data_IF_002480686075
#
_entry.id   IF_002480686075
#
_cell.length_a   1.000
_cell.length_b   1.000
_cell.length_c   1.000
_cell.angle_alpha   90.00
_cell.angle_beta   90.00
_cell.angle_gamma   90.00
#
_symmetry.space_group_name_H-M   'P 1'
#
loop_
_entity.id
_entity.type
_entity.pdbx_description
1 polymer ?
#
# COMPACT_ATOMS: atom_id res chain seq x y z
N UNK A 1 28.11 21.93 48.38
CA UNK A 1 28.05 20.84 49.51
C UNK A 1 28.11 19.81 49.01
N UNK A 2 28.67 19.01 49.65
CA UNK A 2 29.06 17.77 48.86
C UNK A 2 28.55 16.52 49.04
N UNK A 3 28.52 15.37 48.51
CA UNK A 3 27.71 14.00 49.68
C UNK A 3 26.64 13.05 48.22
N UNK A 4 26.71 12.33 47.89
CA UNK A 4 27.35 11.03 47.56
C UNK A 4 26.62 9.94 47.31
N UNK A 5 27.47 9.24 46.16
CA UNK A 5 26.82 8.01 45.74
C UNK A 5 26.70 6.94 47.13
N UNK A 6 25.61 5.87 47.34
CA UNK A 6 25.46 4.62 47.68
C UNK A 6 25.04 4.09 47.04
N UNK A 7 25.51 2.23 46.67
CA UNK A 7 25.19 1.25 46.31
C UNK A 7 24.37 0.52 46.89
N UNK A 8 23.57 -0.41 46.33
CA UNK A 8 22.62 -1.47 47.46
C UNK A 8 22.00 -2.51 46.29
N UNK A 9 22.34 -3.66 45.41
CA UNK A 9 22.59 -4.63 46.11
C UNK A 9 21.23 -5.37 46.24
N UNK A 10 21.12 -6.52 45.31
CA UNK A 10 19.76 -7.25 45.38
C UNK A 10 19.36 -8.34 46.85
N UNK A 11 18.56 -8.57 47.11
CA UNK A 11 18.33 -10.23 46.58
C UNK A 11 17.08 -10.92 46.15
N UNK A 12 17.18 -11.84 45.44
CA UNK A 12 16.41 -12.65 44.95
C UNK A 12 16.74 -14.30 45.00
N UNK A 13 15.20 -14.81 45.95
CA UNK A 13 15.85 -16.39 46.73
C UNK A 13 16.27 -17.19 45.42
N UNK A 14 16.98 -18.34 45.86
CA UNK A 14 16.83 -19.98 45.35
C UNK A 14 15.71 -20.48 45.07
N UNK A 15 16.05 -21.90 44.52
CA UNK A 15 15.69 -23.67 44.69
C UNK A 15 13.72 -23.15 43.99
N UNK A 16 14.24 -24.83 43.48
CA UNK A 16 14.76 -25.84 43.02
C UNK A 16 15.03 -25.91 41.53
N UNK A 17 16.34 -25.81 41.07
CA UNK A 17 16.93 -27.80 41.03
C UNK A 17 16.64 -28.76 40.84
N UNK A 18 16.75 -29.07 39.44
CA UNK A 18 18.00 -29.96 39.50
C UNK A 18 17.58 -31.12 38.22
N UNK A 19 18.09 -31.59 36.85
CA UNK A 19 18.88 -32.17 35.97
C UNK A 19 19.78 -31.89 34.88
N UNK A 20 20.79 -31.78 35.57
CA UNK A 20 21.90 -32.72 34.53
C UNK A 20 22.91 -31.84 33.50
N UNK A 21 23.68 -32.08 33.04
CA UNK A 21 24.83 -30.73 32.44
C UNK A 21 25.58 -30.95 31.93
N UNK A 22 26.11 -29.90 30.97
CA UNK A 22 27.80 -29.79 30.03
C UNK A 22 28.14 -31.07 29.43
N UNK A 23 28.68 -31.00 28.49
CA UNK A 23 29.95 -31.05 27.41
C UNK A 23 30.36 -31.34 26.19
N UNK A 24 31.16 -30.98 25.37
CA UNK A 24 31.68 -30.88 23.97
C UNK A 24 32.47 -32.65 24.07
N UNK A 25 32.13 -33.17 22.90
CA UNK A 25 33.53 -33.76 22.33
C UNK A 25 32.98 -34.11 21.20
N UNK A 26 33.66 -34.97 19.52
CA UNK A 26 34.64 -34.59 19.02
C UNK A 26 34.19 -34.91 17.30
N UNK A 27 35.31 -33.98 16.50
CA UNK A 27 36.09 -33.81 16.39
C UNK A 27 36.59 -35.49 15.39
N UNK A 28 36.55 -35.48 14.18
CA UNK A 28 37.39 -36.40 12.99
C UNK A 28 37.80 -35.88 11.75
N UNK A 29 38.81 -36.14 11.38
CA UNK A 29 39.57 -35.34 10.07
C UNK A 29 40.93 -36.31 9.62
N UNK A 30 41.18 -36.36 8.29
CA UNK A 30 42.35 -36.90 7.85
C UNK A 30 42.54 -36.10 6.53
N UNK A 31 43.58 -35.45 6.46
CA UNK A 31 44.90 -35.55 6.25
C UNK A 31 45.13 -36.82 4.57
N UNK A 32 45.92 -36.41 3.83
CA UNK A 32 46.73 -35.66 3.35
C UNK A 32 47.82 -35.96 2.19
N UNK A 33 48.33 -34.82 1.34
CA UNK A 33 49.60 -35.54 0.42
C UNK A 33 49.59 -33.98 -0.90
N UNK A 34 50.67 -33.24 -0.60
CA UNK A 34 52.14 -32.69 -1.29
C UNK A 34 51.61 -32.21 -2.72
N UNK A 35 52.56 -31.39 -3.58
CA UNK A 35 51.57 -30.60 -4.22
C UNK A 35 53.16 -30.77 -6.00
N UNK A 36 52.77 -30.02 -6.79
CA UNK A 36 54.04 -29.23 -7.61
C UNK A 36 53.43 -29.06 -9.35
N UNK A 37 53.94 -27.70 -9.36
CA UNK A 37 54.15 -26.92 -10.80
C UNK A 37 53.12 -26.83 -11.75
N UNK A 38 53.31 -26.38 -13.09
CA UNK A 38 54.34 -25.38 -13.47
C UNK A 38 53.79 -24.29 -14.37
N UNK A 39 54.74 -23.18 -14.66
CA UNK A 39 54.67 -22.25 -15.40
C UNK A 39 53.34 -21.96 -16.63
N UNK A 40 52.84 -20.61 -17.01
CA UNK A 40 53.30 -19.46 -17.55
C UNK A 40 54.09 -19.58 -19.08
N UNK A 41 53.02 -19.40 -19.91
CA UNK A 41 53.74 -18.26 -20.66
C UNK A 41 52.87 -17.70 -21.41
N UNK A 42 52.87 -16.70 -22.49
CA UNK A 42 52.08 -15.40 -23.44
C UNK A 42 51.86 -16.28 -24.75
N UNK A 43 51.39 -15.01 -25.62
CA UNK A 43 51.64 -14.94 -26.96
C UNK A 43 50.29 -15.41 -28.06
N UNK A 44 50.12 -14.41 -28.58
CA UNK A 44 49.71 -13.96 -30.04
C UNK A 44 48.66 -14.97 -31.15
N UNK A 45 47.94 -14.45 -32.12
CA UNK A 45 47.42 -14.93 -33.07
C UNK A 45 48.31 -15.13 -34.27
N UNK A 46 47.53 -15.22 -35.76
CA UNK A 46 46.69 -15.50 -36.24
C UNK A 46 46.42 -16.33 -37.10
N UNK A 47 45.52 -16.86 -37.89
CA UNK A 47 44.47 -16.86 -39.31
C UNK A 47 43.69 -17.21 -39.52
N UNK A 48 43.67 -16.44 -41.26
CA UNK A 48 41.93 -16.80 -41.55
C UNK A 48 42.26 -17.25 -42.86
N UNK A 49 40.74 -17.61 -43.20
CA UNK A 49 40.54 -18.49 -44.24
C UNK A 49 38.91 -18.01 -44.64
N UNK A 50 38.82 -17.37 -46.31
CA UNK A 50 37.92 -17.10 -46.66
C UNK A 50 36.71 -17.93 -46.88
N UNK A 51 35.19 -17.79 -46.92
CA UNK A 51 33.88 -18.39 -47.50
C UNK A 51 32.80 -17.76 -47.64
N UNK A 52 32.91 -17.62 -49.08
CA UNK A 52 31.71 -16.81 -49.74
C UNK A 52 30.39 -16.91 -49.54
N UNK A 53 29.78 -16.12 -49.05
CA UNK A 53 28.10 -15.72 -48.69
C UNK A 53 27.37 -16.40 -50.40
N UNK A 54 25.75 -16.71 -49.85
CA UNK A 54 25.23 -16.14 -50.29
C UNK A 54 23.76 -15.31 -49.69
N UNK A 55 23.30 -14.32 -50.46
CA UNK A 55 22.37 -13.47 -49.93
C UNK A 55 20.91 -14.25 -50.53
N UNK A 56 19.78 -14.47 -49.39
CA UNK A 56 18.85 -14.54 -49.35
C UNK A 56 18.21 -14.06 -48.04
N UNK A 57 17.10 -13.27 -48.35
CA UNK A 57 16.65 -11.99 -48.14
C UNK A 57 15.84 -12.31 -46.66
N UNK A 58 15.63 -13.11 -45.52
CA UNK A 58 15.41 -13.29 -44.78
C UNK A 58 14.54 -12.07 -43.79
N UNK A 59 15.67 -10.90 -43.42
CA UNK A 59 14.98 -9.95 -43.13
C UNK A 59 13.52 -9.14 -43.32
N UNK A 60 12.60 -9.69 -44.60
CA UNK A 60 11.30 -8.81 -44.60
C UNK A 60 9.93 -9.17 -44.33
N UNK A 61 9.83 -11.08 -44.03
CA UNK A 61 9.23 -11.31 -42.87
C UNK A 61 8.79 -11.54 -41.93
N UNK A 62 9.58 -11.25 -40.93
CA UNK A 62 10.27 -11.10 -39.53
C UNK A 62 9.24 -9.73 -39.03
N UNK A 63 9.90 -8.67 -40.10
CA UNK A 63 9.31 -7.09 -39.35
C UNK A 63 8.01 -6.85 -39.71
N UNK A 64 7.17 -7.61 -40.21
CA UNK A 64 5.84 -7.56 -40.29
C UNK A 64 4.55 -8.40 -39.59
N UNK A 65 5.26 -9.61 -39.23
CA UNK A 65 5.11 -10.20 -37.56
C UNK A 65 5.28 -9.36 -36.62
N UNK A 66 6.21 -9.01 -36.37
CA UNK A 66 6.76 -8.52 -34.87
C UNK A 66 5.80 -6.49 -35.06
N UNK A 67 5.97 -6.00 -35.96
CA UNK A 67 5.22 -4.89 -35.90
C UNK A 67 3.63 -5.31 -36.23
N UNK A 68 2.71 -6.72 -36.60
CA UNK A 68 1.76 -7.20 -36.25
C UNK A 68 1.19 -7.30 -34.46
N UNK A 69 2.34 -7.87 -34.24
CA UNK A 69 2.04 -8.05 -32.62
C UNK A 69 1.97 -6.93 -31.46
N UNK A 70 3.22 -5.99 -32.71
CA UNK A 70 3.61 -4.65 -31.25
C UNK A 70 1.92 -3.57 -32.14
N UNK A 71 1.88 -4.00 -32.66
CA UNK A 71 0.38 -2.92 -33.36
C UNK A 71 -0.57 -3.17 -32.24
N UNK A 72 -1.07 -4.81 -32.22
CA UNK A 72 -1.93 -5.46 -31.85
C UNK A 72 -1.71 -5.29 -30.30
N UNK A 73 -0.27 -5.54 -29.45
CA UNK A 73 -0.30 -5.24 -28.20
C UNK A 73 -0.22 -3.56 -28.03
N UNK A 74 -0.21 -2.98 -28.71
CA UNK A 74 -0.36 -1.42 -28.33
C UNK A 74 -2.04 -0.82 -28.83
N UNK A 75 -2.46 -1.47 -29.10
CA UNK A 75 -4.27 -1.61 -29.56
C UNK A 75 -4.93 -2.11 -28.21
N UNK A 76 -4.48 -3.10 -27.87
CA UNK A 76 -4.64 -4.18 -26.57
C UNK A 76 -4.25 -2.74 -25.33
N UNK A 77 -2.96 -2.43 -25.56
CA UNK A 77 -2.66 -1.80 -24.20
C UNK A 77 -3.02 -0.37 -24.01
N UNK A 78 -3.88 0.05 -25.59
CA UNK A 78 -4.93 1.44 -25.61
C UNK A 78 -6.27 1.09 -25.19
N UNK A 79 -6.60 -0.10 -25.33
CA UNK A 79 -8.25 -0.67 -25.09
C UNK A 79 -8.21 -0.85 -23.38
N UNK A 80 -7.16 -1.63 -22.84
CA UNK A 80 -6.63 -1.75 -21.26
C UNK A 80 -5.95 -1.02 -20.79
N UNK A 81 -5.32 0.32 -21.31
CA UNK A 81 -4.54 0.82 -20.54
C UNK A 81 -5.42 1.95 -20.23
N UNK A 82 -7.11 2.25 -20.04
CA UNK A 82 -7.62 3.04 -19.82
C UNK A 82 -8.51 2.48 -18.71
N UNK A 83 -8.37 1.20 -18.65
CA UNK A 83 -9.64 0.12 -18.31
C UNK A 83 -8.84 -0.52 -16.69
N UNK A 84 -8.02 -0.19 -16.09
CA UNK A 84 -6.98 -1.03 -15.02
C UNK A 84 -8.20 -1.12 -13.61
N UNK A 85 -8.61 0.51 -13.43
CA UNK A 85 -9.21 0.50 -12.68
C UNK A 85 -10.19 0.12 -12.37
N UNK A 86 -11.15 -0.24 -13.65
CA UNK A 86 -12.70 -0.55 -13.56
C UNK A 86 -12.35 -2.20 -13.79
N UNK A 87 -11.70 -3.07 -14.15
CA UNK A 87 -11.08 -4.21 -14.57
C UNK A 87 -11.00 -4.57 -12.93
N UNK A 88 -10.52 -4.44 -12.15
CA UNK A 88 -10.08 -4.01 -10.91
C UNK A 88 -10.74 -4.30 -10.15
N UNK A 89 -11.76 -3.01 -10.21
CA UNK A 89 -12.75 -3.16 -9.61
C UNK A 89 -14.41 -4.23 -10.10
N UNK A 90 -13.95 -4.39 -11.09
CA UNK A 90 -15.03 -5.64 -11.48
C UNK A 90 -14.83 -7.21 -11.12
N UNK A 91 -13.37 -7.09 -10.42
CA UNK A 91 -13.12 -8.08 -9.55
C UNK A 91 -12.79 -8.06 -8.18
N UNK A 92 -13.34 -6.57 -7.98
CA UNK A 92 -13.39 -5.92 -6.29
C UNK A 92 -13.81 -7.22 -5.23
N UNK A 93 -14.96 -7.63 -5.77
CA UNK A 93 -15.52 -8.65 -4.61
C UNK A 93 -14.30 -9.63 -4.55
N UNK A 94 -13.95 -10.17 -5.45
CA UNK A 94 -12.92 -11.21 -5.26
C UNK A 94 -11.52 -11.00 -4.50
N UNK A 95 -11.21 -9.54 -4.58
CA UNK A 95 -9.57 -9.33 -4.58
C UNK A 95 -9.95 -8.58 -2.89
N UNK A 96 -11.36 -8.24 -2.61
CA UNK A 96 -11.77 -8.31 -1.12
C UNK A 96 -11.84 -9.04 -0.40
N UNK A 97 -12.28 -10.21 -1.06
CA UNK A 97 -12.28 -11.65 -0.39
C UNK A 97 -10.66 -12.05 0.43
N UNK A 98 -10.04 -12.19 -1.07
CA UNK A 98 -8.63 -12.28 -0.97
C UNK A 98 -7.99 -11.73 -0.20
N UNK A 99 -8.22 -10.64 0.17
CA UNK A 99 -7.48 -9.54 1.35
C UNK A 99 -7.75 -9.86 2.64
N UNK A 100 -9.10 -9.67 3.14
CA UNK A 100 -9.58 -10.43 4.16
C UNK A 100 -9.17 -12.21 4.51
N UNK A 101 -9.40 -12.97 3.48
CA UNK A 101 -8.52 -14.46 3.72
C UNK A 101 -6.94 -13.97 4.28
N UNK A 102 -6.26 -13.23 3.59
CA UNK A 102 -5.26 -12.54 3.97
C UNK A 102 -4.33 -12.63 5.31
N UNK A 103 -5.56 -11.93 5.89
CA UNK A 103 -5.39 -11.55 7.25
C UNK A 103 -5.86 -12.04 8.24
N UNK A 104 -7.36 -12.89 7.98
CA UNK A 104 -7.97 -13.64 8.83
C UNK A 104 -7.98 -15.20 8.42
N UNK A 105 -7.60 -15.78 7.64
CA UNK A 105 -7.56 -17.34 7.67
C UNK A 105 -9.08 -17.29 7.63
N UNK A 106 -9.67 -16.97 6.70
CA UNK A 106 -11.19 -17.29 6.33
C UNK A 106 -11.72 -18.87 6.60
N UNK A 107 -12.29 -19.77 7.49
CA UNK A 107 -13.00 -20.87 7.54
C UNK A 107 -13.92 -20.92 6.70
N UNK A 108 -14.17 -22.12 6.24
CA UNK A 108 -15.49 -22.70 5.71
C UNK A 108 -16.55 -22.50 6.31
N UNK A 109 -16.56 -22.18 7.46
CA UNK A 109 -18.17 -21.70 7.77
C UNK A 109 -18.18 -20.27 8.06
N UNK A 110 -16.87 -19.85 7.92
CA UNK A 110 -16.95 -18.08 7.96
C UNK A 110 -17.08 -17.32 5.92
N UNK A 111 -16.85 -18.66 5.40
CA UNK A 111 -16.41 -17.89 3.85
C UNK A 111 -18.01 -17.86 3.13
N UNK A 112 -18.85 -18.53 3.19
CA UNK A 112 -20.27 -18.03 2.17
C UNK A 112 -20.79 -16.59 2.65
N UNK A 113 -20.83 -16.59 4.25
CA UNK A 113 -21.00 -15.16 4.82
C UNK A 113 -20.45 -14.00 4.69
N UNK A 114 -18.79 -14.24 4.42
CA UNK A 114 -17.96 -13.15 3.81
C UNK A 114 -18.44 -12.45 2.56
N UNK A 115 -18.65 -13.90 1.86
CA UNK A 115 -18.69 -13.34 0.42
C UNK A 115 -19.43 -12.68 0.71
N UNK A 116 -20.82 -13.59 0.73
CA UNK A 116 -22.16 -12.70 0.59
C UNK A 116 -22.16 -11.05 1.33
N UNK A 117 -21.65 -10.91 2.21
CA UNK A 117 -21.35 -9.51 3.41
C UNK A 117 -20.61 -8.57 1.80
N UNK A 118 -19.23 -9.14 1.50
CA UNK A 118 -18.72 -8.15 0.50
C UNK A 118 -19.45 -7.86 -1.03
N UNK A 119 -20.41 -9.08 -1.34
CA UNK A 119 -21.40 -8.59 -2.55
C UNK A 119 -22.49 -7.73 -2.26
N UNK A 120 -22.91 -7.59 -0.70
CA UNK A 120 -23.53 -6.66 -0.60
C UNK A 120 -23.09 -5.35 -0.45
N UNK A 121 -22.00 -5.37 -0.11
CA UNK A 121 -21.16 -4.14 0.19
C UNK A 121 -20.99 -3.45 -1.29
N UNK A 122 -20.64 -4.26 -1.96
CA UNK A 122 -20.49 -3.84 -3.58
C UNK A 122 -21.50 -3.40 -4.02
N UNK A 123 -22.44 -4.20 -3.98
CA UNK A 123 -23.86 -3.50 -4.63
C UNK A 123 -23.60 -2.14 -4.13
N UNK A 124 -24.29 -1.84 -2.60
CA UNK A 124 -24.49 -0.75 -2.36
C UNK A 124 -23.55 0.22 -2.82
N UNK A 125 -22.21 -0.16 -2.53
CA UNK A 125 -21.01 0.90 -3.43
C UNK A 125 -21.19 1.34 -4.57
N UNK A 126 -21.70 0.70 -5.19
CA UNK A 126 -22.36 0.89 -7.21
C UNK A 126 -23.19 1.70 -6.38
N UNK A 127 -24.93 1.74 -6.00
CA UNK A 127 -25.84 2.37 -6.07
C UNK A 127 -25.98 3.74 -5.41
N UNK A 128 -24.99 3.64 -4.48
CA UNK A 128 -25.59 4.70 -3.46
C UNK A 128 -24.13 5.60 -2.82
N UNK A 129 -22.70 5.20 -3.24
CA UNK A 129 -21.48 5.56 -2.89
C UNK A 129 -20.76 6.30 -4.05
N UNK A 130 -20.57 5.27 -5.33
CA UNK A 130 -20.57 5.83 -6.53
C UNK A 130 -20.86 7.27 -7.40
N UNK A 131 -21.76 7.36 -6.84
CA UNK A 131 -22.83 8.63 -7.02
C UNK A 131 -21.88 10.17 -6.27
N UNK A 132 -21.62 9.77 -5.48
CA UNK A 132 -20.98 11.09 -4.69
C UNK A 132 -19.77 10.72 -4.79
N UNK A 133 -19.04 10.03 -5.75
CA UNK A 133 -17.50 9.98 -5.66
C UNK A 133 -17.47 10.59 -6.85
N UNK A 134 -18.27 10.41 -7.88
CA UNK A 134 -18.45 10.99 -9.39
C UNK A 134 -18.88 12.94 -8.63
N UNK A 135 -19.48 13.06 -8.02
CA UNK A 135 -19.52 14.43 -7.98
C UNK A 135 -18.39 15.36 -7.36
N UNK A 136 -17.58 14.16 -6.43
CA UNK A 136 -16.07 14.72 -5.94
C UNK A 136 -15.44 15.12 -6.55
N UNK A 137 -15.38 13.71 -7.61
CA UNK A 137 -14.36 14.03 -8.78
C UNK A 137 -15.14 15.19 -9.95
N UNK A 138 -15.95 15.96 -10.06
CA UNK A 138 -16.65 16.29 -10.95
C UNK A 138 -16.18 17.73 -10.72
N UNK A 139 -16.28 17.67 -8.79
CA UNK A 139 -15.89 19.28 -8.44
C UNK A 139 -13.72 19.75 -8.47
N UNK A 140 -13.85 18.48 -8.20
CA UNK A 140 -11.96 18.65 -8.17
C UNK A 140 -11.63 18.76 -9.71
N UNK A 141 -11.77 18.41 -10.61
CA UNK A 141 -11.67 18.58 -12.20
C UNK A 141 -11.79 19.82 -12.30
N UNK A 142 -13.04 20.53 -11.65
CA UNK A 142 -12.94 21.62 -12.09
C UNK A 142 -11.97 22.75 -11.51
N UNK A 143 -11.53 22.18 -9.82
CA UNK A 143 -10.51 22.71 -9.29
C UNK A 143 -9.39 22.68 -9.81
N UNK A 144 -8.38 21.64 -10.18
CA UNK A 144 -7.15 21.28 -10.97
C UNK A 144 -7.06 21.77 -11.89
N UNK A 145 -8.08 22.52 -12.86
CA UNK A 145 -8.04 23.31 -14.32
C UNK A 145 -7.05 24.56 -13.77
N UNK A 146 -7.22 25.64 -12.15
CA UNK A 146 -6.94 26.54 -11.93
C UNK A 146 -5.56 26.21 -10.65
N UNK A 147 -5.11 27.71 -10.34
CA UNK A 147 -4.28 27.52 -9.07
C UNK A 147 -4.89 27.03 -7.76
N UNK A 148 -4.39 26.10 -6.79
CA UNK A 148 -5.18 25.09 -5.64
C UNK A 148 -4.33 25.91 -4.77
N UNK A 149 -5.25 26.35 -3.49
CA UNK A 149 -5.14 26.62 -2.66
C UNK A 149 -5.30 25.91 -1.01
N UNK A 150 -4.85 25.77 -0.32
CA UNK A 150 -5.07 24.84 1.18
C UNK A 150 -6.02 24.49 1.05
N UNK A 151 -7.50 25.14 1.37
CA UNK A 151 -8.75 25.29 1.36
C UNK A 151 -9.22 24.15 0.46
N UNK A 152 -9.42 23.97 -0.77
CA UNK A 152 -9.72 23.07 -1.83
C UNK A 152 -9.13 21.55 -1.11
N UNK A 153 -7.55 21.39 -1.03
CA UNK A 153 -6.94 20.03 -0.77
C UNK A 153 -7.78 19.59 0.85
N UNK A 154 -7.92 20.38 1.83
CA UNK A 154 -8.88 20.28 2.66
C UNK A 154 -9.73 19.39 2.57
N UNK A 155 -10.29 20.34 1.31
CA UNK A 155 -12.24 19.99 1.35
C UNK A 155 -12.07 18.60 0.68
N UNK A 156 -10.70 18.21 0.17
CA UNK A 156 -10.73 16.66 -0.85
C UNK A 156 -10.41 15.92 0.55
N UNK A 157 -9.46 16.05 1.42
CA UNK A 157 -9.43 15.41 2.82
C UNK A 157 -10.87 15.41 3.52
N UNK A 158 -11.51 15.86 3.82
CA UNK A 158 -12.93 15.94 4.08
C UNK A 158 -13.62 15.18 3.81
N UNK A 159 -13.99 15.09 2.24
CA UNK A 159 -14.82 14.43 1.52
C UNK A 159 -14.45 12.76 1.50
N UNK A 160 -12.75 12.99 1.53
CA UNK A 160 -12.63 11.11 1.33
C UNK A 160 -12.75 11.15 2.71
N UNK A 161 -12.70 11.69 3.67
CA UNK A 161 -12.68 11.07 4.93
C UNK A 161 -14.40 11.03 5.14
N UNK A 162 -15.06 11.64 4.85
CA UNK A 162 -16.45 11.45 4.90
C UNK A 162 -17.28 10.31 4.06
N UNK A 163 -16.81 10.04 3.02
CA UNK A 163 -16.89 9.00 1.92
C UNK A 163 -16.35 7.41 2.85
N UNK A 164 -15.17 7.39 3.55
CA UNK A 164 -14.64 6.79 4.04
C UNK A 164 -15.40 5.90 5.14
N UNK A 165 -15.90 6.94 6.14
CA UNK A 165 -16.82 7.14 7.25
C UNK A 165 -18.00 5.96 6.77
N UNK A 166 -18.72 6.75 5.51
CA UNK A 166 -20.07 6.15 5.19
C UNK A 166 -19.89 4.98 4.79
N UNK A 167 -18.19 4.44 4.29
CA UNK A 167 -18.57 3.15 3.84
C UNK A 167 -17.88 2.19 4.94
N UNK A 168 -17.41 2.68 5.62
CA UNK A 168 -17.33 1.38 7.02
C UNK A 168 -18.68 1.62 7.67
N UNK A 169 -19.46 2.50 7.98
CA UNK A 169 -20.59 2.52 8.76
C UNK A 169 -21.88 1.71 8.18
N UNK A 170 -21.68 1.33 6.55
CA UNK A 170 -22.07 0.49 6.02
C UNK A 170 -21.76 -1.13 5.99
N UNK A 171 -20.58 -1.16 6.38
CA UNK A 171 -19.94 -2.57 6.66
C UNK A 171 -20.29 -3.05 8.26
N UNK A 172 -20.58 -1.98 9.21
CA UNK A 172 -20.53 -1.87 10.51
C UNK A 172 -21.00 -3.62 10.72
N UNK A 173 -22.50 -4.01 10.04
CA UNK A 173 -23.33 -5.00 10.54
C UNK A 173 -22.80 -6.17 10.13
N UNK A 174 -21.97 -6.68 8.99
CA UNK A 174 -21.35 -7.52 8.96
C UNK A 174 -19.68 -7.79 8.93
N UNK A 175 -19.20 -7.10 9.79
CA UNK A 175 -17.79 -6.52 10.14
C UNK A 175 -18.27 -7.24 11.56
N UNK A 176 -19.05 -7.12 12.04
CA UNK A 176 -19.72 -7.47 13.54
C UNK A 176 -20.10 -9.08 13.54
N UNK A 177 -20.91 -9.46 12.74
CA UNK A 177 -20.71 -10.31 11.94
C UNK A 177 -19.35 -11.44 12.32
N UNK A 178 -18.40 -11.40 11.34
CA UNK A 178 -17.25 -11.63 11.21
C UNK A 178 -16.30 -11.63 12.55
N UNK A 179 -16.20 -10.74 13.17
CA UNK A 179 -15.71 -10.36 14.15
C UNK A 179 -16.50 -11.62 15.83
N UNK A 180 -17.47 -11.38 15.63
CA UNK A 180 -18.39 -12.44 16.44
C UNK A 180 -17.57 -13.57 16.18
N UNK A 181 -17.40 -14.05 15.20
CA UNK A 181 -16.75 -15.58 14.63
C UNK A 181 -15.46 -15.83 14.75
N UNK A 182 -14.55 -14.93 15.19
CA UNK A 182 -13.07 -15.01 15.37
C UNK A 182 -12.71 -15.51 16.48
N UNK A 183 -11.88 -16.59 16.12
CA UNK A 183 -11.21 -17.47 17.38
C UNK A 183 -9.63 -16.96 17.26
N UNK A 184 -8.72 -17.21 18.30
CA UNK A 184 -7.46 -16.37 19.22
C UNK A 184 -6.70 -16.66 18.04
N UNK A 185 -6.50 -17.79 17.43
CA UNK A 185 -5.64 -18.10 16.61
C UNK A 185 -5.92 -16.84 14.76
N UNK A 186 -6.75 -16.98 14.26
CA UNK A 186 -7.15 -15.69 13.56
C UNK A 186 -6.56 -14.53 14.06
N UNK A 187 -7.21 -14.49 15.27
CA UNK A 187 -6.37 -12.78 15.68
C UNK A 187 -5.20 -12.78 15.96
N UNK A 188 -4.44 -13.84 16.44
CA UNK A 188 -2.61 -14.02 16.41
C UNK A 188 -2.30 -14.00 15.26
N UNK A 189 -2.50 -15.03 14.09
CA UNK A 189 -2.39 -14.44 12.90
C UNK A 189 -2.50 -13.40 11.94
N UNK A 190 -3.74 -12.56 12.24
CA UNK A 190 -3.70 -11.14 12.35
C UNK A 190 -2.84 -10.10 12.32
N UNK A 191 -2.69 -10.30 13.90
CA UNK A 191 -1.60 -9.68 14.61
C UNK A 191 0.33 -10.03 13.86
N UNK A 192 0.21 -11.40 13.21
CA UNK A 192 1.55 -11.32 12.85
C UNK A 192 1.65 -10.73 11.37
N UNK A 193 0.42 -10.92 10.75
CA UNK A 193 0.51 -10.01 9.18
C UNK A 193 0.31 -8.21 9.48
N UNK A 194 0.29 -7.62 10.82
CA UNK A 194 0.02 -6.53 10.73
C UNK A 194 1.76 -6.81 10.62
N UNK A 195 2.47 -6.88 11.96
CA UNK A 195 4.10 -6.87 12.01
C UNK A 195 4.69 -7.36 11.15
N UNK A 196 4.76 -7.99 10.10
CA UNK A 196 4.80 -8.46 8.71
C UNK A 196 4.81 -7.04 8.20
N UNK A 197 3.72 -6.22 7.46
CA UNK A 197 3.51 -5.26 7.16
C UNK A 197 3.81 -3.77 7.60
N UNK A 198 4.22 -3.62 8.93
CA UNK A 198 5.11 -2.75 9.65
C UNK A 198 6.87 -3.42 9.27
N UNK A 199 6.83 -4.16 9.31
CA UNK A 199 8.67 -4.48 9.19
C UNK A 199 8.72 -3.74 7.65
N UNK A 200 8.20 -4.40 6.98
CA UNK A 200 7.91 -3.94 5.08
C UNK A 200 7.74 -2.61 5.36
N UNK A 201 6.73 -1.47 5.89
CA UNK A 201 6.73 -0.33 6.34
C UNK A 201 8.24 0.68 6.08
N UNK A 202 8.69 0.02 7.48
CA UNK A 202 9.67 0.64 8.26
C UNK A 202 11.41 0.32 7.34
N UNK A 203 11.27 -0.50 6.78
CA UNK A 203 12.27 -1.13 5.65
C UNK A 203 12.25 -0.12 4.59
N UNK A 204 10.93 0.56 4.21
CA UNK A 204 10.87 1.47 2.79
C UNK A 204 11.31 2.85 2.95
N UNK A 205 10.50 3.16 4.33
CA UNK A 205 9.96 4.36 4.68
C UNK A 205 10.49 5.23 5.85
N UNK A 206 10.97 4.16 6.99
CA UNK A 206 11.65 4.62 8.33
C UNK A 206 13.19 4.00 7.78
N UNK A 207 13.88 4.26 6.84
CA UNK A 207 15.35 3.81 6.16
C UNK A 207 15.87 4.77 7.82
N UNK A 208 17.31 4.07 8.44
CA UNK A 208 18.19 4.88 9.25
C UNK A 208 18.46 6.24 8.77
N UNK A 209 19.27 5.96 6.94
CA UNK A 209 19.26 7.29 6.54
C UNK A 209 18.62 8.27 6.08
N UNK A 210 18.26 9.59 6.38
CA UNK A 210 17.51 10.85 6.28
C UNK A 210 17.50 10.95 4.74
N UNK A 211 18.27 11.01 3.90
CA UNK A 211 18.40 11.28 2.65
C UNK A 211 17.66 9.69 1.96
N UNK A 212 17.86 8.67 1.90
CA UNK A 212 17.30 7.34 1.60
C UNK A 212 15.84 7.56 1.86
N UNK A 213 15.37 7.74 3.15
CA UNK A 213 14.35 7.77 3.51
C UNK A 213 13.13 8.53 3.09
N UNK A 214 13.92 10.26 2.67
CA UNK A 214 13.47 11.30 2.19
C UNK A 214 13.11 10.85 0.54
N UNK A 215 14.10 9.97 -0.49
CA UNK A 215 13.91 9.76 -1.85
C UNK A 215 13.28 8.76 -1.61
N UNK A 216 12.99 7.56 -0.53
CA UNK A 216 11.70 6.20 -0.80
C UNK A 216 10.47 7.39 -0.44
N UNK A 217 10.22 7.99 -0.01
CA UNK A 217 8.86 8.74 -0.28
C UNK A 217 8.76 9.93 -1.25
N UNK A 218 9.78 10.45 -1.45
CA UNK A 218 9.81 11.42 -3.31
C UNK A 218 8.76 10.40 -3.95
N UNK A 219 9.66 9.70 -4.35
CA UNK A 219 9.56 8.09 -5.10
C UNK A 219 7.64 7.94 -5.47
N UNK A 220 7.22 7.60 -3.88
CA UNK A 220 5.81 7.36 -3.41
C UNK A 220 4.77 9.26 -3.69
N UNK A 221 5.29 10.13 -3.76
CA UNK A 221 4.82 11.30 -3.55
C UNK A 221 4.75 11.70 -5.61
N UNK A 222 5.57 10.84 -6.29
CA UNK A 222 6.05 10.87 -7.25
C UNK A 222 5.11 10.26 -8.47
N UNK A 223 4.55 9.22 -7.75
CA UNK A 223 3.51 8.08 -8.26
C UNK A 223 2.67 8.49 -8.31
N UNK A 224 2.04 9.43 -7.28
CA UNK A 224 0.73 9.75 -7.46
C UNK A 224 0.62 10.97 -8.02
N UNK A 225 2.10 12.13 -7.98
CA UNK A 225 1.65 13.49 -8.88
C UNK A 225 1.65 13.09 -10.40
N UNK A 226 2.93 12.08 -10.80
CA UNK A 226 2.43 11.74 -12.42
C UNK A 226 1.45 10.87 -12.41
N UNK A 227 0.70 10.04 -11.77
CA UNK A 227 -0.54 9.53 -12.39
C UNK A 227 -1.87 10.73 -12.10
N UNK A 228 -1.52 12.03 -11.17
CA UNK A 228 -2.47 13.20 -11.79
C UNK A 228 -2.23 14.28 -13.08
N UNK A 229 -0.88 14.75 -12.68
CA UNK A 229 -0.24 15.43 -13.65
C UNK A 229 0.78 15.39 -14.55
N UNK A 230 0.94 14.05 -15.41
CA UNK A 230 1.93 13.56 -16.06
C UNK A 230 3.17 13.86 -15.36
N UNK A 231 4.02 13.46 -16.67
CA UNK A 231 5.44 13.98 -16.12
C UNK A 231 6.00 15.35 -15.70
N UNK A 232 6.61 15.10 -14.87
CA UNK A 232 7.64 16.36 -14.11
C UNK A 232 8.65 16.96 -14.79
N UNK A 233 9.42 17.82 -14.67
CA UNK A 233 10.82 18.06 -15.36
C UNK A 233 11.88 17.74 -14.42
N UNK A 234 12.97 17.44 -14.34
CA UNK A 234 14.06 17.58 -13.21
C UNK A 234 13.93 19.04 -12.60
N UNK A 235 14.07 19.96 -13.02
CA UNK A 235 13.99 21.39 -11.93
C UNK A 235 12.01 21.56 -10.88
N UNK A 236 11.40 20.91 -11.53
CA UNK A 236 9.95 20.76 -10.88
C UNK A 236 10.18 19.53 -9.67
N UNK A 237 10.85 18.43 -9.93
CA UNK A 237 11.17 17.17 -9.53
C UNK A 237 12.35 17.93 -8.48
N UNK A 238 12.96 18.28 -8.33
CA UNK A 238 14.33 18.92 -7.45
C UNK A 238 13.50 19.89 -6.86
N UNK A 239 12.65 21.07 -7.37
CA UNK A 239 12.07 21.98 -6.28
C UNK A 239 10.98 21.53 -5.59
N UNK A 240 10.42 20.11 -5.84
CA UNK A 240 9.75 19.27 -4.94
C UNK A 240 10.15 18.60 -3.91
N UNK A 241 11.69 18.06 -4.51
CA UNK A 241 12.18 17.23 -3.35
C UNK A 241 13.07 18.08 -1.95
N UNK A 242 13.18 19.23 -2.48
CA UNK A 242 13.69 20.42 -1.40
C UNK A 242 12.79 20.90 -0.61
N UNK A 243 11.34 20.71 -0.86
CA UNK A 243 10.32 21.62 -0.39
C UNK A 243 9.52 20.23 0.77
N UNK A 244 10.06 18.67 0.86
CA UNK A 244 9.68 17.94 1.78
C UNK A 244 10.49 18.02 2.70
N UNK A 245 10.84 18.53 3.42
CA UNK A 245 11.77 19.17 5.09
C UNK A 245 10.09 18.97 5.79
N UNK A 246 9.45 19.55 5.95
CA UNK A 246 8.28 19.64 6.96
C UNK A 246 7.29 18.43 7.21
N UNK A 247 7.56 17.99 5.67
CA UNK A 247 6.30 17.02 5.63
C UNK A 247 7.10 15.51 6.14
N UNK A 248 8.12 15.50 6.30
CA UNK A 248 9.57 14.68 6.48
C UNK A 248 9.60 14.27 7.63
N UNK A 249 9.63 15.65 8.49
CA UNK A 249 9.65 15.81 10.29
C UNK A 249 8.31 14.50 10.89
N UNK A 250 6.88 14.75 10.34
CA UNK A 250 6.05 13.56 10.35
C UNK A 250 5.78 11.90 10.41
N UNK A 251 7.42 11.77 9.67
CA UNK A 251 7.35 10.16 9.31
C UNK A 251 7.23 9.52 10.22
N UNK A 252 7.87 9.16 11.22
CA UNK A 252 7.70 8.63 12.77
C UNK A 252 6.05 8.80 13.49
N UNK A 253 5.55 9.71 13.41
CA UNK A 253 4.18 10.28 14.03
C UNK A 253 3.05 9.80 13.04
N UNK A 254 3.50 9.70 12.39
CA UNK A 254 2.59 8.58 11.09
C UNK A 254 2.65 7.38 10.96
N UNK A 255 3.83 6.74 11.64
CA UNK A 255 4.07 5.00 11.50
C UNK A 255 3.58 4.76 12.86
N UNK A 256 4.01 5.98 14.01
CA UNK A 256 3.13 5.40 15.24
C UNK A 256 1.63 5.39 15.25
N UNK A 257 1.13 5.97 14.35
CA UNK A 257 -0.40 6.13 14.27
C UNK A 257 -1.11 4.70 13.58
N UNK A 258 -0.43 4.53 12.73
CA UNK A 258 -1.07 3.34 12.11
C UNK A 258 -0.70 1.92 12.60
N UNK A 259 0.54 1.89 13.39
CA UNK A 259 1.06 0.83 14.81
C UNK A 259 -0.24 0.79 15.75
N UNK A 260 -0.45 2.41 15.93
CA UNK A 260 -1.56 2.56 17.25
C UNK A 260 -3.17 1.90 16.64
N UNK A 261 -3.56 2.54 15.78
CA UNK A 261 -4.47 1.74 14.85
C UNK A 261 -4.56 0.46 14.77
N UNK A 262 -3.77 -0.13 14.74
CA UNK A 262 -3.61 -1.77 14.50
C UNK A 262 -3.81 -2.50 15.71
N UNK A 263 -3.37 -2.37 16.81
CA UNK A 263 -3.09 -2.52 18.64
C UNK A 263 -4.56 -2.16 18.78
N UNK A 264 -5.55 -1.33 18.77
CA UNK A 264 -6.85 -1.01 19.13
C UNK A 264 -7.40 -1.78 18.20
N UNK A 265 -7.32 -2.09 16.99
CA UNK A 265 -8.13 -2.93 16.13
C UNK A 265 -8.02 -5.03 16.90
N UNK A 266 -6.75 -5.21 17.20
CA UNK A 266 -6.43 -6.36 17.59
C UNK A 266 -7.00 -6.74 18.93
N UNK A 267 -7.08 -5.05 19.99
CA UNK A 267 -8.05 -5.13 21.17
C UNK A 267 -9.10 -5.36 21.02
N UNK A 268 -9.96 -4.38 20.35
CA UNK A 268 -11.08 -4.94 20.10
C UNK A 268 -11.63 -6.65 19.48
N UNK A 269 -10.80 -6.92 18.69
CA UNK A 269 -11.47 -8.01 17.97
C UNK A 269 -11.04 -9.01 19.29
N UNK A 270 -9.77 -8.93 20.46
CA UNK A 270 -9.86 -9.45 21.89
C UNK A 270 -10.67 -9.86 22.64
N UNK A 271 -11.57 -8.73 22.74
CA UNK A 271 -12.29 -8.25 23.93
C UNK A 271 -13.43 -9.03 23.05
N UNK A 272 -13.94 -8.49 21.98
CA UNK A 272 -15.18 -9.32 21.41
C UNK A 272 -15.22 -10.76 21.21
N UNK A 273 -14.12 -11.56 20.69
CA UNK A 273 -13.39 -12.83 20.81
C UNK A 273 -13.92 -13.29 22.29
N UNK A 274 -13.28 -12.80 23.51
CA UNK A 274 -13.44 -13.24 25.26
C UNK A 274 -15.13 -12.95 25.67
N UNK A 275 -15.52 -11.85 25.19
CA UNK A 275 -16.84 -11.20 25.65
C UNK A 275 -18.12 -11.97 25.01
N UNK A 276 -17.95 -12.23 23.78
CA UNK A 276 -19.19 -12.52 23.08
C UNK A 276 -20.42 -11.99 23.35
N UNK A 277 -20.18 -10.42 22.63
CA UNK A 277 -20.77 -8.99 23.50
C UNK A 277 -22.43 -10.02 22.51
N UNK A 278 -23.58 -8.91 22.69
CA UNK A 278 -24.48 -8.71 22.11
C UNK A 278 -23.90 -8.13 20.61
N UNK A 279 -24.33 -8.27 19.41
CA UNK A 279 -24.19 -7.89 17.95
C UNK A 279 -24.31 -6.32 17.97
N UNK A 280 -25.27 -5.69 18.43
CA UNK A 280 -25.42 -4.38 18.42
C UNK A 280 -24.22 -3.32 19.50
N UNK A 281 -23.59 -4.14 20.51
CA UNK A 281 -22.86 -3.51 21.26
C UNK A 281 -21.35 -3.79 20.48
N UNK A 282 -21.29 -4.75 19.30
CA UNK A 282 -20.31 -4.92 18.51
C UNK A 282 -20.13 -3.78 17.73
N UNK A 283 -21.27 -3.50 17.01
CA UNK A 283 -21.31 -2.35 15.98
C UNK A 283 -21.55 -0.94 16.80
N UNK A 284 -21.64 -0.53 18.11
CA UNK A 284 -21.09 0.09 18.29
C UNK A 284 -19.98 0.82 18.93
N UNK A 285 -19.06 -0.40 19.58
CA UNK A 285 -17.30 -0.32 19.62
C UNK A 285 -17.04 0.03 18.27
N UNK A 286 -17.28 -0.56 17.11
CA UNK A 286 -17.09 -0.48 16.03
C UNK A 286 -16.97 0.90 15.75
N UNK A 287 -18.19 1.58 15.42
CA UNK A 287 -18.32 3.06 15.29
C UNK A 287 -17.44 3.87 16.62
N UNK A 288 -17.75 3.40 17.38
CA UNK A 288 -16.59 4.35 18.77
C UNK A 288 -14.83 4.17 18.32
N UNK A 289 -14.65 3.10 17.61
CA UNK A 289 -13.26 2.60 17.06
C UNK A 289 -12.74 3.83 15.64
N UNK A 290 -14.00 3.66 15.23
CA UNK A 290 -13.68 4.85 13.73
C UNK A 290 -14.39 6.62 14.04
N UNK A 291 -15.17 6.34 15.35
CA UNK A 291 -14.76 7.59 15.80
C UNK A 291 -13.58 8.43 16.28
N UNK A 292 -12.84 7.47 17.39
CA UNK A 292 -11.54 7.68 17.43
C UNK A 292 -10.76 8.14 16.69
N UNK A 293 -10.81 7.31 15.69
CA UNK A 293 -10.02 7.64 14.53
C UNK A 293 -10.18 8.29 13.21
N UNK A 294 -11.21 9.52 13.25
CA UNK A 294 -11.38 10.47 12.51
C UNK A 294 -11.07 11.97 12.90
N UNK A 295 -10.82 11.79 14.31
CA UNK A 295 -10.37 13.24 14.90
C UNK A 295 -8.63 12.82 14.89
N UNK A 296 -7.98 14.00 13.95
CA UNK A 296 -5.79 13.13 14.09
C UNK A 296 -5.48 14.20 15.45
N UNK A 297 -5.08 13.75 16.36
CA UNK A 297 -4.19 14.52 17.46
C UNK A 297 -3.14 15.12 17.20
N UNK A 298 -2.67 16.51 17.94
CA UNK A 298 -1.77 17.58 17.61
C UNK A 298 -0.45 17.02 16.66
N UNK A 299 0.72 15.70 17.07
CA UNK A 299 1.13 15.29 16.10
C UNK A 299 1.04 15.24 14.95
N UNK A 300 -0.56 14.90 14.73
CA UNK A 300 -0.62 14.27 13.64
C UNK A 300 -1.42 15.68 12.69
N UNK A 301 -1.87 16.10 13.45
CA UNK A 301 -2.43 17.55 12.88
C UNK A 301 -1.40 18.40 12.07
N UNK A 302 -0.19 18.32 12.53
CA UNK A 302 1.16 18.95 11.96
C UNK A 302 1.54 18.33 10.90
N UNK A 303 1.53 16.56 10.86
CA UNK A 303 1.87 16.05 9.59
C UNK A 303 0.91 16.09 9.01
N UNK A 304 -0.49 16.21 8.68
CA UNK A 304 -1.34 16.76 7.66
C UNK A 304 -1.42 18.03 7.42
N UNK A 305 -0.84 19.16 7.88
CA UNK A 305 -1.02 20.52 7.37
C UNK A 305 0.39 20.72 6.30
N UNK A 306 1.16 20.10 6.68
CA UNK A 306 2.67 19.70 6.00
C UNK A 306 2.67 19.20 4.51
N UNK A 307 1.58 18.21 4.62
CA UNK A 307 0.95 17.48 3.82
C UNK A 307 0.62 18.50 2.69
N UNK A 308 -0.84 18.78 2.86
CA UNK A 308 -1.86 20.02 2.28
C UNK A 308 -0.56 20.82 1.74
N UNK A 309 0.61 21.55 2.81
CA UNK A 309 0.95 22.25 1.88
C UNK A 309 2.03 22.25 0.66
N UNK A 310 2.60 20.67 0.81
CA UNK A 310 3.14 20.24 -0.10
C UNK A 310 2.24 19.85 -1.55
N UNK A 311 1.14 19.81 -1.10
CA UNK A 311 0.14 19.05 -1.77
C UNK A 311 -0.39 20.65 -2.91
N UNK A 312 -0.30 21.52 -2.39
CA UNK A 312 -0.48 22.77 -3.12
C UNK A 312 0.84 23.18 -3.64
N UNK A 313 2.06 23.64 -3.34
CA UNK A 313 3.15 23.31 -3.74
C UNK A 313 3.45 22.72 -5.03
N UNK A 314 2.96 21.34 -4.97
CA UNK A 314 3.27 20.25 -6.05
C UNK A 314 1.96 20.68 -7.40
N UNK A 315 1.00 21.02 -6.97
CA UNK A 315 -0.28 21.81 -7.95
C UNK A 315 -0.14 22.98 -8.43
N UNK A 316 0.70 23.80 -8.04
CA UNK A 316 0.89 25.47 -8.48
C UNK A 316 2.21 24.84 -8.74
N UNK A 317 3.45 23.91 -9.41
CA UNK A 317 4.51 23.79 -9.95
C UNK A 317 4.16 23.45 -11.34
N UNK A 318 2.83 22.74 -11.47
CA UNK A 318 2.53 22.50 -12.82
C UNK A 318 2.01 23.37 -13.86
N UNK A 319 2.67 22.83 -15.28
CA UNK A 319 2.09 24.30 -16.47
C UNK A 319 0.78 23.74 -16.98
N UNK A 320 0.64 24.74 -17.51
CA UNK A 320 -0.83 24.80 -18.45
C UNK A 320 -0.95 22.94 -19.03
N UNK A 321 -0.37 22.42 -19.66
CA UNK A 321 0.13 21.03 -20.02
C UNK A 321 -0.66 20.57 -19.02
N UNK A 322 0.15 20.04 -18.18
CA UNK A 322 0.07 18.97 -16.97
C UNK A 322 -1.38 19.27 -16.21
N UNK A 323 -1.69 20.54 -15.93
CA UNK A 323 -3.40 20.87 -15.77
C UNK A 323 -4.19 20.46 -16.79
N UNK A 324 -4.00 20.57 -17.80
CA UNK A 324 -4.67 19.75 -19.16
C UNK A 324 -5.20 18.67 -18.84
N UNK A 325 -3.66 17.30 -18.44
CA UNK A 325 -3.74 16.48 -18.14
C UNK A 325 -4.26 15.73 -17.02
N UNK A 326 -4.02 16.58 -15.86
CA UNK A 326 -5.20 16.14 -14.50
C UNK A 326 -6.26 16.57 -14.71
N UNK A 327 -7.36 17.36 -15.87
CA UNK A 327 -8.32 17.49 -15.83
C UNK A 327 -8.94 16.08 -17.07
N UNK A 328 -8.19 15.99 -17.97
CA UNK A 328 -8.31 14.33 -18.54
C UNK A 328 -8.29 12.93 -17.61
N UNK A 329 -7.64 13.16 -17.02
CA UNK A 329 -7.49 11.89 -15.61
C UNK A 329 -8.43 12.18 -14.72
N UNK A 330 -9.46 13.10 -13.97
CA UNK A 330 -10.27 13.64 -13.54
C UNK A 330 -11.21 12.76 -14.27
N UNK A 331 -11.64 13.42 -15.81
CA UNK A 331 -12.23 13.18 -17.03
C UNK A 331 -13.00 11.64 -16.85
N UNK A 332 -11.70 10.64 -17.26
CA UNK A 332 -11.60 9.31 -17.11
C UNK A 332 -12.11 8.73 -15.76
N UNK A 333 -11.83 8.74 -14.38
CA UNK A 333 -12.18 8.40 -13.05
C UNK A 333 -13.81 8.99 -13.12
N UNK A 334 -14.33 9.83 -13.82
CA UNK A 334 -15.73 10.17 -13.21
C UNK A 334 -16.37 9.14 -14.36
N UNK A 335 -16.21 9.08 -15.57
CA UNK A 335 -16.30 8.17 -16.38
C UNK A 335 -16.53 6.88 -16.06
N UNK A 336 -15.26 6.11 -15.85
CA UNK A 336 -15.15 4.85 -15.25
C UNK A 336 -16.09 4.80 -13.87
N UNK A 337 -16.03 5.59 -12.89
CA UNK A 337 -16.99 5.44 -12.13
C UNK A 337 -18.95 5.28 -12.50
N UNK A 338 -19.27 6.55 -13.01
CA UNK A 338 -20.38 5.87 -13.88
C UNK A 338 -20.77 5.20 -14.85
N UNK A 339 -19.48 4.49 -15.39
CA UNK A 339 -19.70 3.02 -15.95
C UNK A 339 -20.01 2.07 -15.17
N UNK A 340 -19.29 1.98 -13.90
CA UNK A 340 -19.53 1.10 -12.24
C UNK A 340 -21.09 0.85 -12.03
N UNK A 341 -21.52 2.31 -12.21
CA UNK A 341 -22.49 2.83 -11.35
C UNK A 341 -24.01 1.71 -12.70
N UNK A 342 -23.80 1.67 -14.12
CA UNK A 342 -24.82 1.33 -15.22
C UNK A 342 -24.91 -0.18 -14.84
N UNK A 343 -23.33 -0.53 -14.77
CA UNK A 343 -23.16 -2.49 -14.68
C UNK A 343 -24.13 -2.86 -13.03
N UNK A 344 -23.86 -2.01 -12.19
CA UNK A 344 -24.95 -2.29 -10.65
C UNK A 344 -26.16 -2.60 -11.08
N UNK A 345 -27.03 -0.88 -11.54
CA UNK A 345 -28.21 -1.13 -11.95
C UNK A 345 -28.64 -2.48 -13.09
N UNK A 346 -27.81 -3.28 -13.64
CA UNK A 346 -27.84 -3.94 -14.66
C UNK A 346 -28.07 -5.90 -14.04
N UNK A 347 -27.28 -5.59 -13.08
CA UNK A 347 -26.96 -6.78 -11.78
C UNK A 347 -28.47 -6.86 -11.61
N UNK A 348 -28.69 -5.66 -11.00
CA UNK A 348 -30.01 -5.53 -9.91
C UNK A 348 -31.55 -5.56 -10.01
N UNK A 349 -31.39 -5.94 -11.94
CA UNK A 349 -32.31 -5.66 -12.64
C UNK A 349 -32.49 -7.78 -12.75
N UNK A 350 -31.94 -8.27 -12.67
CA UNK A 350 -31.44 -9.63 -12.63
C UNK A 350 -31.91 -10.90 -11.47
#
# INVERSE_FOLDING_TARGET
>A
MSVSEKNLKNPCPEAMQSRWPNRCHDWAGGRSTTPGNMRADSSMHPRATLGRSPHVTVVHIWTRRVFAWFAAFTVLAALGGCNAMKLGYQQGDRLAYWWVDRYVDVSDLQEPPTKDAIARFFSWHRQAQLPEIATVLTRVKGEVAGPIDASMVRQVQQDTNRLGRRAFDNAVPDVADLMLTLTPEQIKRMEGKFAESNAKYRKEFLKPDPKARTEARFDKIMDYAKLIYGNFSGEQENTIRESMGPYMEGAEARYAERVKRQQEWLALAREVAASKPAKAQVEDMLRKYADHWQHPTGGQQRSNEAGVNLSVKIANLTTPEQKAHAVDRFQKWIDDTRSLMREGASQASK
#
